data_IF_309820689446
#
_entry.id   IF_309820689446
#
_cell.length_a   1.000
_cell.length_b   1.000
_cell.length_c   1.000
_cell.angle_alpha   90.00
_cell.angle_beta   90.00
_cell.angle_gamma   90.00
#
_symmetry.space_group_name_H-M   'P 1'
#
loop_
_entity.id
_entity.type
_entity.pdbx_description
1 polymer ?
#
# COMPACT_ATOMS: atom_id res chain seq x y z
N UNK A 1 -33.65 2.06 -8.41
CA UNK A 1 -31.80 2.11 -8.31
C UNK A 1 -31.34 3.51 -7.62
N UNK A 2 -30.55 3.23 -6.66
CA UNK A 2 -30.18 4.66 -6.26
C UNK A 2 -29.43 5.71 -7.51
N UNK A 3 -29.43 6.79 -7.36
CA UNK A 3 -28.87 7.63 -8.53
C UNK A 3 -27.29 7.59 -8.20
N UNK A 4 -26.16 7.30 -9.47
CA UNK A 4 -24.52 7.63 -9.34
C UNK A 4 -24.55 8.70 -8.22
N UNK A 5 -25.00 9.55 -8.61
CA UNK A 5 -24.76 10.83 -6.95
C UNK A 5 -24.63 10.36 -5.74
N UNK A 6 -25.71 9.58 -5.28
CA UNK A 6 -26.30 8.74 -4.13
C UNK A 6 -24.84 7.77 -3.59
N UNK A 7 -24.52 6.83 -4.59
CA UNK A 7 -23.90 6.12 -4.19
C UNK A 7 -22.47 6.56 -4.11
N UNK A 8 -21.96 7.57 -4.85
CA UNK A 8 -20.70 8.54 -4.48
C UNK A 8 -20.71 9.01 -3.48
N UNK A 9 -21.93 9.82 -2.82
CA UNK A 9 -21.88 10.14 -1.20
C UNK A 9 -21.58 9.48 -0.34
N UNK A 10 -22.35 7.78 -0.50
CA UNK A 10 -22.43 7.11 0.13
C UNK A 10 -21.12 6.45 0.46
N UNK A 11 -20.23 6.63 -1.02
CA UNK A 11 -18.74 5.53 -0.83
C UNK A 11 -17.63 6.96 -0.27
N UNK A 12 -18.05 8.14 -0.33
CA UNK A 12 -17.30 9.26 0.35
C UNK A 12 -17.41 9.10 1.82
N UNK A 13 -18.42 8.18 2.48
CA UNK A 13 -19.00 8.37 3.78
C UNK A 13 -18.58 6.98 4.58
N UNK A 14 -17.89 5.69 3.23
CA UNK A 14 -17.34 4.82 3.83
C UNK A 14 -15.79 4.85 4.23
N UNK A 15 -15.07 3.63 5.01
CA UNK A 15 -14.00 3.20 5.49
C UNK A 15 -13.12 2.97 4.20
N UNK A 16 -13.77 2.13 3.51
CA UNK A 16 -13.08 1.99 1.70
C UNK A 16 -12.55 3.58 1.30
N UNK A 17 -12.83 4.62 1.14
CA UNK A 17 -12.76 6.11 1.09
C UNK A 17 -11.39 6.58 1.83
N UNK A 18 -11.57 6.20 2.99
CA UNK A 18 -11.05 6.95 4.40
C UNK A 18 -9.53 5.84 4.26
N UNK A 19 -9.47 4.87 3.75
CA UNK A 19 -7.96 3.93 3.78
C UNK A 19 -7.65 4.60 2.09
N UNK A 20 -8.21 4.52 0.86
CA UNK A 20 -8.20 4.91 -0.12
C UNK A 20 -7.45 6.39 -0.15
N UNK A 21 -7.80 7.23 0.63
CA UNK A 21 -7.69 8.50 1.14
C UNK A 21 -6.19 8.82 1.62
N UNK A 22 -6.05 7.92 2.76
CA UNK A 22 -5.40 7.78 3.30
C UNK A 22 -3.80 7.03 2.78
N UNK A 23 -3.89 6.40 2.39
CA UNK A 23 -3.38 5.32 1.14
C UNK A 23 -2.63 6.48 0.17
N UNK A 24 -3.27 7.25 -0.29
CA UNK A 24 -2.73 7.73 -1.23
C UNK A 24 -1.75 9.41 -0.91
N UNK A 25 -2.15 9.79 0.24
CA UNK A 25 -1.46 10.59 1.28
C UNK A 25 -0.11 10.40 1.76
N UNK A 26 -0.17 9.12 2.39
CA UNK A 26 1.07 8.69 2.43
C UNK A 26 2.05 7.98 1.49
N UNK A 27 1.47 7.48 -0.01
CA UNK A 27 2.27 7.11 -1.17
C UNK A 27 2.71 8.72 -1.60
N UNK A 28 2.31 9.83 -1.73
CA UNK A 28 2.67 11.28 -2.21
C UNK A 28 3.91 11.07 -1.36
N UNK A 29 3.33 11.55 0.13
CA UNK A 29 4.59 11.93 0.99
C UNK A 29 6.04 10.64 0.94
N UNK A 30 5.53 9.80 1.09
CA UNK A 30 6.67 8.63 0.62
C UNK A 30 7.24 8.73 -0.09
N UNK A 31 6.58 8.67 -2.01
CA UNK A 31 7.24 9.20 -3.00
C UNK A 31 8.24 9.71 -3.32
N UNK A 32 7.43 11.38 -3.01
CA UNK A 32 8.57 12.57 -2.47
C UNK A 32 9.96 12.35 -2.09
N UNK A 33 9.86 11.30 -0.84
CA UNK A 33 10.56 11.27 0.37
C UNK A 33 11.95 9.95 -0.55
N UNK A 34 10.88 9.51 -1.06
CA UNK A 34 12.04 8.30 -1.94
C UNK A 34 12.39 9.17 -2.89
N UNK A 35 11.48 9.80 -4.11
CA UNK A 35 12.70 10.23 -4.75
C UNK A 35 14.04 11.75 -4.50
N UNK A 36 13.58 11.95 -2.93
CA UNK A 36 14.95 12.66 -2.94
C UNK A 36 16.01 12.19 -2.13
N UNK A 37 15.59 11.08 -1.45
CA UNK A 37 16.64 10.29 -0.68
C UNK A 37 17.14 9.25 -1.62
N UNK A 38 16.32 8.61 -2.48
CA UNK A 38 17.12 7.54 -3.67
C UNK A 38 17.83 8.14 -5.14
N UNK A 39 19.04 7.67 -5.76
CA UNK A 39 19.96 8.43 -6.70
C UNK A 39 19.03 7.40 -7.67
N UNK A 40 18.04 6.82 -7.68
CA UNK A 40 17.03 5.92 -8.28
C UNK A 40 16.08 6.59 -8.80
N UNK A 41 16.14 7.40 -9.50
CA UNK A 41 14.46 8.09 -9.62
C UNK A 41 13.17 6.72 -9.91
N UNK A 42 13.46 5.02 -9.58
CA UNK A 42 12.72 4.29 -10.18
C UNK A 42 12.14 3.86 -9.01
N UNK A 43 12.36 4.20 -7.78
CA UNK A 43 12.29 3.96 -6.19
C UNK A 43 11.18 4.42 -5.76
N UNK A 44 11.06 6.19 -6.54
CA UNK A 44 9.64 6.94 -5.78
C UNK A 44 8.17 6.51 -6.33
N UNK A 45 8.34 5.73 -7.74
CA UNK A 45 7.12 5.09 -8.62
C UNK A 45 6.86 3.73 -7.36
N UNK A 46 7.68 3.08 -7.33
CA UNK A 46 7.54 1.76 -6.80
C UNK A 46 6.99 2.06 -5.18
N UNK A 47 7.39 3.06 -4.55
CA UNK A 47 6.76 3.22 -3.23
C UNK A 47 5.63 3.83 -3.37
N UNK A 48 5.30 5.05 -4.65
CA UNK A 48 3.94 5.26 -4.67
C UNK A 48 2.75 4.26 -5.65
N UNK A 49 3.54 2.98 -6.07
CA UNK A 49 2.54 2.18 -6.39
C UNK A 49 2.14 1.08 -5.34
N UNK A 50 3.57 0.89 -4.55
CA UNK A 50 3.21 -0.33 -3.11
C UNK A 50 1.96 0.82 -2.14
N UNK A 51 2.12 1.77 -1.74
CA UNK A 51 1.56 2.54 -1.01
C UNK A 51 0.16 2.58 -1.28
N UNK A 52 0.04 3.28 -2.67
CA UNK A 52 -1.32 3.72 -3.37
C UNK A 52 -2.30 2.48 -3.81
N UNK A 53 -1.84 1.70 -4.37
CA UNK A 53 -2.61 0.33 -4.92
C UNK A 53 -2.63 -0.59 -3.89
N UNK A 54 -1.57 -1.18 -3.17
CA UNK A 54 -1.93 -2.13 -2.59
C UNK A 54 -2.77 -2.23 -1.57
N UNK A 55 -1.89 -1.44 -0.78
CA UNK A 55 -2.82 -0.80 0.76
C UNK A 55 -4.67 -1.14 0.66
N UNK A 56 -5.11 -0.34 -0.29
CA UNK A 56 -6.88 -0.07 -0.52
C UNK A 56 -6.69 -1.74 -0.99
N UNK A 57 -5.98 -2.13 -2.24
CA UNK A 57 -6.31 -3.75 -2.65
C UNK A 57 -6.37 -4.65 -1.49
N UNK A 58 -5.86 -4.67 -0.58
CA UNK A 58 -5.73 -5.73 1.33
C UNK A 58 -6.48 -5.40 1.46
N UNK A 59 -7.02 -4.04 2.20
CA UNK A 59 -8.15 -3.94 2.75
C UNK A 59 -9.36 -4.21 2.40
N UNK A 60 -9.95 -4.14 0.93
CA UNK A 60 -11.22 -4.55 0.15
C UNK A 60 -11.31 -6.10 0.28
N UNK A 61 -9.89 -6.85 -0.04
CA UNK A 61 -10.00 -7.90 -0.04
C UNK A 61 -10.17 -9.10 1.20
N UNK A 62 -9.93 -8.26 2.33
CA UNK A 62 -9.33 -9.13 3.87
C UNK A 62 -9.73 -8.68 5.03
N UNK A 63 -10.27 -7.68 4.77
CA UNK A 63 -10.92 -6.65 5.80
C UNK A 63 -11.86 -7.10 6.82
N UNK A 64 -12.56 -7.87 7.90
CA UNK A 64 -13.36 -8.33 8.39
C UNK A 64 -14.00 -6.75 8.58
N UNK A 65 -15.65 -7.12 8.23
CA UNK A 65 -16.65 -6.16 8.20
C UNK A 65 -17.00 -5.85 9.71
N UNK A 66 -16.66 -6.55 10.89
CA UNK A 66 -17.05 -6.41 12.01
C UNK A 66 -16.12 -5.23 12.54
N UNK A 67 -15.33 -4.96 12.22
CA UNK A 67 -14.24 -3.67 12.66
C UNK A 67 -14.36 -2.74 11.78
N UNK A 68 -15.49 -2.44 10.70
CA UNK A 68 -15.96 -1.26 10.53
C UNK A 68 -16.06 0.15 10.69
N UNK A 69 -15.19 0.52 11.34
CA UNK A 69 -15.24 2.39 11.71
C UNK A 69 -14.06 2.60 10.76
N UNK A 70 -14.61 4.12 10.29
CA UNK A 70 -13.46 4.83 9.65
C UNK A 70 -12.15 5.22 10.50
N UNK A 71 -12.12 5.53 11.98
CA UNK A 71 -10.62 5.35 12.32
C UNK A 71 -9.80 4.18 12.38
N UNK A 72 -10.41 3.17 12.86
CA UNK A 72 -9.91 2.17 13.05
C UNK A 72 -9.17 1.77 10.77
N UNK A 73 -9.69 1.98 10.28
CA UNK A 73 -10.09 1.62 8.80
C UNK A 73 -8.37 2.81 8.69
N UNK A 74 -8.81 3.86 8.50
CA UNK A 74 -7.35 4.57 8.97
C UNK A 74 -6.28 4.35 9.56
N UNK A 75 -6.76 3.88 11.03
CA UNK A 75 -5.48 3.52 11.38
C UNK A 75 -4.45 2.43 10.92
N UNK A 76 -5.08 1.32 10.44
CA UNK A 76 -4.82 0.11 9.61
C UNK A 76 -3.81 0.35 8.31
N UNK A 77 -4.74 1.59 7.91
CA UNK A 77 -4.56 1.92 6.57
C UNK A 77 -2.53 2.94 6.23
N UNK A 78 -2.59 3.39 7.43
CA UNK A 78 -0.95 3.72 8.14
C UNK A 78 -0.16 2.56 8.48
N UNK A 79 -0.75 1.63 9.13
CA UNK A 79 0.17 0.64 9.61
C UNK A 79 0.46 -0.20 7.97
N UNK A 80 -0.66 -0.37 7.05
CA UNK A 80 -0.49 -1.44 6.37
C UNK A 80 0.63 -0.46 5.62
N UNK A 81 0.68 0.64 4.71
CA UNK A 81 1.51 1.29 4.72
C UNK A 81 3.05 1.64 4.96
N UNK A 82 3.20 1.99 6.44
CA UNK A 82 4.15 1.39 7.17
C UNK A 82 4.53 0.30 6.43
N UNK A 83 4.41 -0.93 6.59
CA UNK A 83 4.93 -2.44 6.64
C UNK A 83 5.23 -2.77 5.48
N UNK A 84 4.71 -2.16 4.20
CA UNK A 84 4.61 -2.19 2.94
C UNK A 84 5.99 -1.26 2.47
N UNK A 85 6.17 -0.57 2.90
CA UNK A 85 7.50 0.92 3.05
C UNK A 85 8.61 -0.28 3.58
N UNK A 86 8.29 -0.29 4.85
CA UNK A 86 9.64 -0.71 5.40
C UNK A 86 10.15 -2.44 4.88
N UNK A 87 9.06 -3.21 4.41
CA UNK A 87 8.97 -4.44 3.67
C UNK A 87 9.97 -3.84 2.28
N UNK A 88 9.51 -3.13 1.45
CA UNK A 88 10.05 -2.76 0.28
C UNK A 88 11.88 -2.55 0.83
N UNK A 89 11.71 -1.47 1.58
CA UNK A 89 12.95 -0.60 1.72
C UNK A 89 14.30 -1.69 2.23
N UNK A 90 13.68 -3.12 3.48
CA UNK A 90 14.52 -3.95 4.07
C UNK A 90 15.27 -5.23 2.33
N UNK A 91 13.74 -5.45 1.90
CA UNK A 91 14.57 -5.83 0.01
C UNK A 91 15.27 -5.44 -0.53
N UNK A 92 14.90 -3.81 -1.15
CA UNK A 92 15.86 -3.16 -1.86
C UNK A 92 17.37 -2.77 -1.07
N UNK A 93 17.73 -2.57 -0.17
CA UNK A 93 18.80 -2.68 0.53
C UNK A 93 19.69 -3.74 0.70
N UNK A 94 19.07 -5.07 0.79
CA UNK A 94 19.47 -6.57 0.86
C UNK A 94 19.71 -6.75 -0.58
N UNK A 95 19.33 -6.43 -1.61
CA UNK A 95 19.01 -6.55 -2.96
C UNK A 95 20.36 -5.38 -3.67
N UNK A 96 19.81 -4.30 -2.95
CA UNK A 96 21.48 -3.31 -3.84
C UNK A 96 22.75 -3.89 -3.34
N UNK A 97 23.23 -4.91 -1.76
CA UNK A 97 24.51 -5.29 -1.63
C UNK A 97 24.94 -6.45 -2.54
N UNK A 98 24.11 -7.07 -3.46
CA UNK A 98 24.47 -7.95 -4.90
C UNK A 98 24.10 -7.48 -5.97
N UNK A 99 23.24 -6.50 -6.11
CA UNK A 99 23.09 -6.15 -7.32
C UNK A 99 23.54 -4.60 -7.44
N UNK A 100 23.71 -4.17 -8.71
CA UNK A 100 23.88 -2.29 -9.18
C UNK A 100 22.71 -2.60 -10.33
N UNK A 101 22.50 -1.22 -10.09
CA UNK A 101 21.25 -0.42 -11.16
C UNK A 101 19.69 -0.64 -11.02
N UNK A 102 18.94 -0.60 -11.81
CA UNK A 102 17.46 -0.77 -11.29
C UNK A 102 16.73 -2.00 -10.71
N UNK A 103 17.92 -3.20 -11.28
CA UNK A 103 17.28 -4.47 -10.33
C UNK A 103 16.66 -4.62 -9.26
N UNK A 104 17.45 -4.36 -8.41
CA UNK A 104 17.24 -4.37 -6.78
C UNK A 104 15.86 -4.07 -6.68
N UNK A 105 15.31 -2.71 -7.14
CA UNK A 105 14.26 -1.81 -6.81
C UNK A 105 12.93 -2.54 -7.75
N UNK A 106 12.92 -3.19 -9.02
CA UNK A 106 11.76 -3.55 -9.42
C UNK A 106 11.74 -5.53 -9.22
N UNK A 107 13.25 -5.87 -7.90
CA UNK A 107 12.70 -7.27 -7.53
C UNK A 107 12.30 -7.30 -6.29
N UNK A 108 12.80 -6.11 -5.22
CA UNK A 108 12.36 -5.47 -4.23
C UNK A 108 10.72 -5.35 -4.39
N UNK A 109 9.85 -4.38 -5.25
CA UNK A 109 9.32 -4.04 -5.68
C UNK A 109 8.16 -5.51 -5.75
N UNK A 110 8.09 -6.44 -6.35
CA UNK A 110 8.04 -7.76 -6.97
C UNK A 110 7.68 -8.90 -5.70
N UNK A 111 9.13 -8.87 -4.85
CA UNK A 111 8.75 -9.19 -3.80
C UNK A 111 7.92 -8.87 -2.66
N UNK A 112 8.21 -7.46 -2.40
CA UNK A 112 7.38 -7.19 -1.31
C UNK A 112 5.54 -7.16 -1.98
N UNK A 113 5.41 -6.97 -3.53
CA UNK A 113 4.38 -7.61 -4.11
C UNK A 113 3.76 -8.61 -3.68
N UNK A 114 4.42 -10.11 -4.27
CA UNK A 114 4.45 -11.24 -4.07
C UNK A 114 3.89 -11.62 -2.63
N UNK A 115 4.59 -10.83 -1.57
CA UNK A 115 4.62 -11.18 -0.33
C UNK A 115 3.25 -10.93 0.53
N UNK A 116 2.90 -9.32 -0.12
CA UNK A 116 1.83 -9.06 0.09
C UNK A 116 0.49 -9.73 -0.48
N UNK A 117 0.59 -10.39 -1.56
CA UNK A 117 -0.84 -11.16 -2.22
C UNK A 117 -0.31 -12.63 -1.15
N UNK A 118 0.44 -13.12 -1.23
CA UNK A 118 0.74 -14.32 -0.24
C UNK A 118 0.28 -14.44 1.21
N UNK A 119 0.09 -13.07 2.08
CA UNK A 119 -0.60 -13.17 3.13
C UNK A 119 -1.59 -12.86 2.99
N UNK A 120 -2.26 -12.11 1.81
CA UNK A 120 -3.51 -11.95 1.77
C UNK A 120 -4.00 -13.39 1.35
N UNK A 121 -3.35 -14.68 0.85
CA UNK A 121 -4.32 -15.30 0.44
C UNK A 121 -3.55 -16.62 1.75
N UNK A 122 -3.49 -16.64 2.70
CA UNK A 122 -3.47 -17.51 4.02
C UNK A 122 -4.83 -17.67 3.96
N UNK A 123 -4.97 -19.03 4.62
CA UNK A 123 -6.54 -19.09 4.91
C UNK A 123 -6.56 -18.61 6.15
N UNK A 124 -7.85 -17.47 6.70
CA UNK A 124 -8.15 -17.36 7.91
C UNK A 124 -8.17 -18.71 8.96
N UNK A 125 -7.31 -19.20 9.48
CA UNK A 125 -7.70 -20.24 10.18
C UNK A 125 -7.70 -19.52 11.65
N UNK A 126 -9.32 -18.97 11.95
CA UNK A 126 -9.10 -18.64 13.62
C UNK A 126 -10.31 -18.36 13.15
#
# INVERSE_FOLDING_TARGET
MSSPSARFRTWLGSSEFAVTATAIVVALAAGNAAFTMSEQSADGYFVILLAGIAAPSIYENQWPFDYDSRVVAVAWALGACAALLACYTLVSTALAAVLNGILPSAAAFATTWLLGIMVAQLPNSA
#
